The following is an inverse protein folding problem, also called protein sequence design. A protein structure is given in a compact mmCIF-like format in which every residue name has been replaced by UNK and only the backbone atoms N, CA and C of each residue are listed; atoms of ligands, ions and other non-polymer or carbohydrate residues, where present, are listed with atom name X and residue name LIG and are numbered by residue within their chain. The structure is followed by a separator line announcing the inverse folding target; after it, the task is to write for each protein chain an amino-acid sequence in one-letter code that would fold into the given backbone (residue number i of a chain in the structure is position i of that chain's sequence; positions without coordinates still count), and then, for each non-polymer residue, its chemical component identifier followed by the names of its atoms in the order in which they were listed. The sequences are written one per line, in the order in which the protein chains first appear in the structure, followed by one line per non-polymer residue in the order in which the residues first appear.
data_IF_816448780494
#
_entry.id   IF_816448780494
#
_cell.length_a   1.000
_cell.length_b   1.000
_cell.length_c   1.000
_cell.angle_alpha   90.00
_cell.angle_beta   90.00
_cell.angle_gamma   90.00
#
_symmetry.space_group_name_H-M   'P 1'
#
loop_
_entity.id
_entity.type
_entity.pdbx_description
1 polymer ?
#
# COMPACT_ATOMS: atom_id res chain seq x y z
N UNK A 1 0.12 26.40 -2.87
CA UNK A 1 -0.49 26.62 -1.30
C UNK A 1 0.36 26.29 -0.36
N UNK A 2 1.04 27.13 0.36
CA UNK A 2 2.20 26.84 1.03
C UNK A 2 0.86 26.02 2.50
N UNK A 3 1.90 24.80 2.82
CA UNK A 3 1.09 24.25 4.22
C UNK A 3 1.63 24.87 5.11
N UNK A 4 1.09 26.08 5.57
CA UNK A 4 1.14 26.40 6.85
C UNK A 4 0.36 25.80 8.10
N UNK A 5 0.60 24.70 8.05
CA UNK A 5 0.42 23.56 8.83
C UNK A 5 0.99 22.98 9.28
N UNK A 6 1.71 22.70 10.40
CA UNK A 6 3.16 22.35 10.92
C UNK A 6 3.46 20.82 10.52
N UNK A 7 3.04 19.79 11.68
CA UNK A 7 3.20 18.58 11.68
C UNK A 7 1.33 18.37 11.29
N UNK A 8 1.02 17.23 10.28
CA UNK A 8 0.10 16.52 10.02
C UNK A 8 -0.44 15.12 10.13
N UNK A 9 -1.44 14.54 10.87
CA UNK A 9 -1.59 13.10 11.54
C UNK A 9 -2.46 12.55 10.58
N UNK A 10 -1.71 11.83 9.91
CA UNK A 10 -2.37 10.77 9.22
C UNK A 10 -2.49 9.50 9.90
N UNK A 11 -2.94 8.25 8.98
CA UNK A 11 -3.07 6.75 9.69
C UNK A 11 -2.18 6.08 8.30
N UNK A 12 -1.61 5.01 8.87
CA UNK A 12 -0.64 4.06 8.23
C UNK A 12 -0.66 2.89 8.59
N UNK A 13 -0.46 1.80 7.96
CA UNK A 13 -0.02 0.51 8.09
C UNK A 13 1.35 0.15 7.79
N UNK A 14 1.80 -0.61 8.57
CA UNK A 14 3.66 -0.75 8.55
C UNK A 14 3.81 -2.45 8.47
N UNK A 15 2.42 -3.08 7.99
CA UNK A 15 3.13 -4.21 7.66
C UNK A 15 1.73 -5.20 6.71
N UNK A 16 1.71 -5.11 5.80
CA UNK A 16 0.76 -5.41 4.32
C UNK A 16 1.45 -6.45 3.83
N UNK A 17 0.69 -7.56 3.59
CA UNK A 17 0.80 -8.43 2.76
C UNK A 17 0.13 -8.42 1.50
N UNK A 18 0.52 -8.42 0.11
CA UNK A 18 -0.01 -8.69 -0.86
C UNK A 18 -0.22 -9.90 -1.21
N UNK A 19 -1.09 -9.98 -2.88
CA UNK A 19 -0.91 -11.16 -3.43
C UNK A 19 0.45 -11.98 -3.74
N UNK A 20 1.41 -10.98 -3.93
CA UNK A 20 3.07 -11.33 -4.26
C UNK A 20 3.15 -12.67 -3.07
N UNK A 21 2.85 -12.29 -1.53
CA UNK A 21 3.26 -13.12 -0.55
C UNK A 21 2.80 -14.67 -0.94
N UNK A 22 3.36 -15.81 -0.42
CA UNK A 22 3.13 -17.24 -0.48
C UNK A 22 1.74 -17.54 0.18
N UNK A 23 1.59 -16.60 1.51
CA UNK A 23 0.28 -16.96 2.37
C UNK A 23 -0.76 -16.38 2.15
N UNK A 24 -0.84 -15.29 1.40
CA UNK A 24 -1.95 -14.27 0.72
C UNK A 24 -2.97 -15.55 0.70
N UNK A 25 -4.25 -15.08 1.22
CA UNK A 25 -5.67 -15.69 1.17
C UNK A 25 -5.76 -15.41 0.07
N UNK A 26 -5.66 -14.53 -0.65
CA UNK A 26 -6.67 -13.99 -2.03
C UNK A 26 -5.34 -13.90 -3.09
N UNK A 27 -5.62 -13.92 -4.22
CA UNK A 27 -4.90 -13.83 -5.58
C UNK A 27 -5.27 -13.61 -6.38
N UNK A 28 -6.41 -13.24 -6.76
CA UNK A 28 -7.44 -12.89 -7.68
C UNK A 28 -6.99 -11.44 -8.25
N UNK A 29 -7.05 -11.39 -9.82
CA UNK A 29 -6.75 -10.89 -10.62
C UNK A 29 -6.91 -8.69 -10.02
N UNK A 30 -8.32 -8.90 -9.21
CA UNK A 30 -8.50 -7.65 -9.01
C UNK A 30 -8.36 -7.47 -7.71
N UNK A 31 -6.89 -8.07 -7.19
CA UNK A 31 -6.35 -7.92 -5.37
C UNK A 31 -5.45 -6.68 -5.20
N UNK A 32 -5.16 -6.21 -5.86
CA UNK A 32 -4.65 -5.03 -6.16
C UNK A 32 -5.68 -3.54 -5.75
N UNK A 33 -6.66 -3.91 -6.77
CA UNK A 33 -7.90 -2.89 -6.49
C UNK A 33 -8.45 -3.02 -5.34
N UNK A 34 -8.60 -4.15 -4.88
CA UNK A 34 -9.36 -4.39 -3.75
C UNK A 34 -8.82 -3.76 -2.93
N UNK A 35 -7.52 -4.42 -2.92
CA UNK A 35 -6.42 -3.72 -1.67
C UNK A 35 -6.70 -2.02 -1.47
N UNK A 36 -6.55 -1.61 -2.70
CA UNK A 36 -6.48 0.18 -2.91
C UNK A 36 -7.38 0.29 -2.41
N UNK A 37 -9.06 0.18 -2.74
CA UNK A 37 -10.00 0.53 -2.53
C UNK A 37 -9.91 0.71 -0.87
N UNK A 38 -10.01 -0.71 -0.30
CA UNK A 38 -9.51 -0.54 1.44
C UNK A 38 -9.19 -0.17 2.23
N UNK A 39 -7.77 0.31 1.38
CA UNK A 39 -7.09 1.22 2.12
C UNK A 39 -7.69 3.01 2.34
N UNK A 40 -8.09 2.66 1.11
CA UNK A 40 -8.83 4.36 1.13
C UNK A 40 -10.23 4.38 1.72
N UNK A 41 -10.68 3.53 1.48
CA UNK A 41 -12.12 3.33 3.09
C UNK A 41 -11.69 3.79 4.30
N UNK A 42 -10.86 3.16 4.95
CA UNK A 42 -9.72 3.16 5.71
C UNK A 42 -9.37 4.43 6.19
N UNK A 43 -9.17 5.55 4.82
CA UNK A 43 -8.24 6.80 5.21
C UNK A 43 -6.69 6.29 5.63
N UNK A 44 -6.06 5.29 5.24
CA UNK A 44 -4.78 5.03 5.06
C UNK A 44 -3.82 5.96 4.05
N UNK A 45 -2.72 6.33 4.86
CA UNK A 45 -2.11 7.35 3.71
C UNK A 45 -1.12 6.72 3.45
N UNK A 46 -0.57 5.90 3.94
CA UNK A 46 0.63 5.33 4.23
C UNK A 46 1.03 3.95 4.51
N UNK A 47 1.90 3.03 3.64
CA UNK A 47 1.56 1.37 3.70
C UNK A 47 3.25 1.00 3.14
N UNK A 48 3.44 -0.12 4.46
CA UNK A 48 4.84 -0.75 4.13
C UNK A 48 3.94 -2.32 3.38
N UNK A 49 4.35 -2.40 2.22
CA UNK A 49 4.70 -3.71 1.74
C UNK A 49 5.60 -4.72 2.51
N UNK A 50 5.23 -5.60 3.10
CA UNK A 50 6.12 -6.65 3.78
C UNK A 50 5.71 -8.23 3.40
N UNK A 51 5.96 -8.48 2.22
CA UNK A 51 5.59 -9.99 1.60
C UNK A 51 6.52 -10.49 2.02
N UNK A 52 6.21 -11.85 2.40
CA UNK A 52 7.23 -13.11 2.80
C UNK A 52 8.29 -13.55 1.51
N UNK A 53 9.36 -13.44 1.86
CA UNK A 53 10.85 -13.45 1.17
C UNK A 53 10.71 -12.87 -0.19
N UNK A 54 9.82 -11.77 -0.41
CA UNK A 54 9.58 -11.49 -1.68
C UNK A 54 9.64 -10.14 -1.65
N UNK A 55 10.34 -8.99 -2.70
CA UNK A 55 9.74 -7.57 -3.05
C UNK A 55 9.68 -7.59 -4.61
N UNK A 56 8.31 -7.92 -4.25
CA UNK A 56 7.71 -7.49 -5.93
C UNK A 56 7.60 -5.83 -6.63
N UNK A 57 8.74 -5.45 -7.18
CA UNK A 57 8.38 -4.43 -7.48
C UNK A 57 7.64 -3.82 -8.55
N UNK A 58 7.28 -4.89 -9.53
CA UNK A 58 6.58 -4.50 -10.54
C UNK A 58 4.97 -4.76 -9.77
N UNK A 59 4.56 -5.27 -8.98
CA UNK A 59 3.07 -4.60 -7.90
C UNK A 59 3.73 -3.40 -7.30
N UNK A 60 4.25 -2.85 -6.34
CA UNK A 60 4.65 -2.12 -5.66
C UNK A 60 4.52 -1.06 -6.89
N UNK A 61 5.58 -0.64 -8.14
CA UNK A 61 4.94 0.53 -8.91
C UNK A 61 3.23 0.26 -9.51
N UNK A 62 3.32 -0.78 -9.58
CA UNK A 62 1.54 -0.93 -10.16
C UNK A 62 0.22 -0.03 -8.80
N UNK A 63 0.77 -0.42 -7.68
CA UNK A 63 -0.33 -0.21 -6.28
C UNK A 63 0.01 1.42 -6.39
N UNK A 64 1.31 2.04 -6.95
CA UNK A 64 1.69 3.53 -6.67
C UNK A 64 1.00 4.15 -8.21
N UNK A 65 0.73 3.29 -9.32
CA UNK A 65 0.11 4.12 -10.19
C UNK A 65 -1.32 4.30 -9.88
N UNK A 66 -1.43 2.75 -9.77
CA UNK A 66 -3.18 3.07 -9.32
C UNK A 66 -3.94 3.94 -8.14
N UNK A 67 -2.93 4.23 -7.08
CA UNK A 67 -3.46 4.85 -5.58
C UNK A 67 -2.49 6.22 -5.39
N UNK A 68 -2.04 6.82 -6.07
CA UNK A 68 -0.95 7.73 -5.96
C UNK A 68 -1.05 8.80 -4.94
N UNK A 69 -2.59 8.80 -4.57
CA UNK A 69 -2.34 8.88 -2.74
C UNK A 69 -2.23 8.88 -2.10
N UNK A 70 -1.73 7.48 -1.57
CA UNK A 70 -0.96 6.76 -0.95
C UNK A 70 0.18 6.14 -0.91
N UNK A 71 1.27 6.50 -0.12
CA UNK A 71 2.60 6.25 0.15
C UNK A 71 2.39 5.00 0.30
N UNK A 72 3.58 3.94 -0.75
CA UNK A 72 3.92 2.70 -0.98
C UNK A 72 5.34 2.51 -0.35
N UNK A 73 5.91 1.93 0.92
CA UNK A 73 6.99 1.82 0.78
C UNK A 73 7.46 0.21 0.81
N UNK A 74 8.64 0.01 0.20
CA UNK A 74 9.54 -1.58 0.17
C UNK A 74 9.80 -1.78 1.23
N UNK A 75 10.29 -2.92 2.24
CA UNK A 75 11.35 -3.26 2.82
C UNK A 75 12.70 -2.87 2.35
N UNK A 76 13.39 -2.25 2.82
CA UNK A 76 14.57 -2.50 2.56
C UNK A 76 15.39 -4.24 2.20
#
# INVERSE_FOLDING_TARGET
MENTRGSEWNRWDLHLHTASSYDAKYKGNDADQLLCAALKEKYIKAVAITDHFVIDKDRIEHLRSIAPDIVFFSRC
#
